data_IF_424555755087
#
_entry.id   IF_424555755087
#
_cell.length_a   1.000
_cell.length_b   1.000
_cell.length_c   1.000
_cell.angle_alpha   90.00
_cell.angle_beta   90.00
_cell.angle_gamma   90.00
#
_symmetry.space_group_name_H-M   'P 1'
#
loop_
_entity.id
_entity.type
_entity.pdbx_description
1 polymer ?
#
# COMPACT_ATOMS: atom_id res chain seq x y z
N UNK A 1 0.61 -7.12 2.32
CA UNK A 1 0.33 -6.65 0.57
C UNK A 1 1.84 -7.20 -0.23
N UNK A 2 1.06 -7.72 -0.95
CA UNK A 2 2.23 -7.63 -2.02
C UNK A 2 2.23 -6.48 -3.17
N UNK A 3 3.25 -5.81 -3.33
CA UNK A 3 3.59 -4.73 -3.94
C UNK A 3 4.48 -4.60 -5.09
N UNK A 4 4.31 -5.06 -6.44
CA UNK A 4 5.03 -4.81 -7.29
C UNK A 4 6.21 -3.76 -7.86
N UNK A 5 7.33 -3.43 -7.71
CA UNK A 5 8.07 -2.41 -8.13
C UNK A 5 7.99 -2.35 -10.19
N UNK A 6 7.32 -0.65 -10.26
CA UNK A 6 7.53 -0.65 -11.72
C UNK A 6 8.27 0.27 -12.07
N UNK A 7 9.07 0.90 -12.98
CA UNK A 7 9.96 1.82 -13.68
C UNK A 7 10.69 1.52 -14.48
N UNK A 8 11.76 2.78 -15.24
CA UNK A 8 12.78 2.56 -16.45
C UNK A 8 13.60 1.57 -15.87
N UNK A 9 14.05 0.83 -17.00
CA UNK A 9 15.08 -0.13 -17.25
C UNK A 9 16.10 0.30 -18.30
N UNK A 10 14.91 -0.21 -19.71
CA UNK A 10 15.52 0.17 -20.84
C UNK A 10 15.80 1.59 -21.08
N UNK A 11 17.17 1.69 -21.63
CA UNK A 11 17.55 3.46 -21.89
C UNK A 11 18.43 3.92 -20.75
N UNK A 12 18.47 3.49 -19.22
CA UNK A 12 20.09 3.62 -18.27
C UNK A 12 20.97 3.20 -18.32
N UNK A 13 21.86 3.29 -18.14
CA UNK A 13 22.73 2.53 -17.40
C UNK A 13 22.54 1.34 -16.65
N UNK A 14 22.35 -0.19 -16.49
CA UNK A 14 22.39 -1.21 -15.87
C UNK A 14 22.35 -0.51 -14.08
N UNK A 15 23.76 -0.37 -13.25
CA UNK A 15 23.61 -0.08 -12.24
C UNK A 15 22.77 0.97 -11.84
N UNK A 16 22.86 2.27 -12.66
CA UNK A 16 21.40 2.82 -12.03
C UNK A 16 20.34 2.37 -11.87
N UNK A 17 19.94 1.61 -13.16
CA UNK A 17 18.52 1.02 -12.71
C UNK A 17 18.39 -0.01 -11.28
N UNK A 18 19.59 -0.95 -11.37
CA UNK A 18 19.73 -1.81 -10.30
C UNK A 18 19.40 -1.23 -8.93
N UNK A 19 20.48 0.12 -8.91
CA UNK A 19 20.43 0.60 -7.58
C UNK A 19 19.12 0.74 -6.86
N UNK A 20 18.58 1.74 -8.14
CA UNK A 20 17.02 2.35 -7.63
C UNK A 20 15.90 1.54 -7.06
N UNK A 21 15.96 0.24 -7.93
CA UNK A 21 14.92 -0.83 -7.99
C UNK A 21 15.06 -1.67 -6.34
N UNK A 22 16.61 -1.63 -6.09
CA UNK A 22 16.85 -1.95 -4.60
C UNK A 22 16.67 -1.18 -3.65
N UNK A 23 16.76 0.61 -3.67
CA UNK A 23 16.36 1.19 -2.92
C UNK A 23 15.21 0.92 -2.81
N UNK A 24 14.03 1.01 -3.84
CA UNK A 24 12.61 1.28 -3.81
C UNK A 24 12.03 -0.65 -2.75
N UNK A 25 12.83 -1.51 -3.31
CA UNK A 25 12.39 -2.67 -2.58
C UNK A 25 12.87 -2.77 -0.66
N UNK A 26 14.16 -2.22 -0.33
CA UNK A 26 14.42 -1.56 0.60
C UNK A 26 13.29 -1.11 1.57
N UNK A 27 12.98 0.13 1.06
CA UNK A 27 12.25 1.21 1.39
C UNK A 27 10.71 0.75 1.38
N UNK A 28 10.14 -0.30 0.84
CA UNK A 28 8.89 -1.09 0.87
C UNK A 28 9.07 -1.72 2.42
N UNK A 29 9.84 -3.01 1.69
CA UNK A 29 10.24 -3.52 2.52
C UNK A 29 10.34 -3.28 4.23
N UNK A 30 10.91 -1.99 4.54
CA UNK A 30 10.67 -1.42 5.82
C UNK A 30 9.83 -0.94 6.03
N UNK A 31 8.82 -1.07 5.06
CA UNK A 31 7.33 -0.16 5.62
C UNK A 31 6.85 -1.43 5.90
N UNK A 32 6.94 -2.62 5.72
CA UNK A 32 6.56 -4.48 6.16
C UNK A 32 5.48 -4.71 4.99
N UNK A 33 5.89 -4.11 3.71
CA UNK A 33 5.62 -4.90 2.32
C UNK A 33 6.08 -6.63 1.96
N UNK A 34 5.72 -7.21 1.55
CA UNK A 34 6.14 -8.05 0.35
C UNK A 34 6.03 -7.61 -1.06
N UNK A 35 7.61 -7.35 -0.87
CA UNK A 35 8.10 -6.55 -2.07
C UNK A 35 8.28 -7.75 -3.73
N UNK A 36 7.81 -7.37 -4.58
CA UNK A 36 8.02 -7.78 -5.82
C UNK A 36 8.91 -6.66 -6.90
N UNK A 37 10.46 -7.47 -6.99
CA UNK A 37 11.31 -6.55 -7.73
C UNK A 37 11.55 -7.59 -9.16
N UNK A 38 11.25 -6.61 -10.41
CA UNK A 38 11.18 -7.57 -11.73
C UNK A 38 12.86 -7.68 -11.96
N UNK A 39 13.85 -6.81 -11.89
CA UNK A 39 14.78 -7.28 -12.38
C UNK A 39 15.13 -8.93 -11.56
N UNK A 40 14.61 -9.45 -10.54
CA UNK A 40 14.73 -10.87 -10.19
C UNK A 40 13.69 -11.64 -10.85
N UNK A 41 13.30 -11.09 -12.30
CA UNK A 41 12.37 -12.12 -13.18
C UNK A 41 13.04 -13.13 -13.27
N UNK A 42 14.12 -13.57 -13.58
CA UNK A 42 14.97 -14.93 -13.63
C UNK A 42 15.05 -14.99 -15.17
N UNK A 43 14.91 -14.13 -16.05
CA UNK A 43 14.91 -14.47 -17.51
C UNK A 43 16.60 -13.67 -17.90
N UNK A 44 17.19 -14.14 -18.85
CA UNK A 44 18.52 -13.79 -18.80
C UNK A 44 18.12 -12.59 -19.22
N UNK A 45 19.36 -11.53 -19.52
CA UNK A 45 19.15 -9.89 -19.74
C UNK A 45 19.20 -9.84 -21.22
N UNK A 46 20.04 -10.84 -22.34
CA UNK A 46 19.42 -10.84 -23.83
C UNK A 46 18.45 -11.46 -24.12
N UNK A 47 17.25 -11.74 -23.70
CA UNK A 47 16.29 -12.38 -23.78
C UNK A 47 15.06 -11.26 -24.50
N UNK A 48 14.47 -11.54 -25.21
CA UNK A 48 13.42 -10.58 -26.01
C UNK A 48 12.56 -10.14 -25.03
N UNK A 49 13.01 -8.48 -25.10
CA UNK A 49 12.19 -7.44 -24.37
C UNK A 49 10.63 -7.52 -24.26
N UNK A 50 9.98 -8.51 -25.40
CA UNK A 50 8.64 -8.93 -25.24
C UNK A 50 8.60 -9.73 -24.00
N UNK A 51 9.50 -10.79 -23.88
CA UNK A 51 9.44 -11.62 -22.79
C UNK A 51 9.53 -11.57 -21.24
N UNK A 52 10.30 -10.63 -21.64
CA UNK A 52 10.34 -9.80 -20.04
C UNK A 52 9.04 -8.74 -19.83
N UNK A 53 8.32 -8.35 -20.50
CA UNK A 53 7.35 -7.79 -20.19
C UNK A 53 6.07 -8.84 -20.31
N UNK A 54 6.10 -9.92 -20.69
CA UNK A 54 5.06 -11.04 -20.10
C UNK A 54 5.59 -11.44 -18.67
N UNK A 55 6.76 -11.75 -18.92
CA UNK A 55 6.91 -11.76 -17.27
C UNK A 55 6.86 -11.40 -15.91
N UNK A 56 7.06 -9.82 -16.60
CA UNK A 56 6.83 -8.76 -15.55
C UNK A 56 5.06 -9.04 -15.10
N UNK A 57 4.56 -9.11 -16.03
CA UNK A 57 2.50 -8.86 -16.41
C UNK A 57 2.49 -10.14 -15.14
N UNK A 58 2.96 -11.50 -15.35
CA UNK A 58 2.65 -12.69 -14.46
C UNK A 58 2.72 -12.39 -12.77
N UNK A 59 4.29 -11.88 -13.03
CA UNK A 59 4.77 -11.23 -11.41
C UNK A 59 3.44 -10.26 -11.06
N UNK A 60 3.43 -9.05 -12.00
CA UNK A 60 2.50 -8.17 -11.37
C UNK A 60 0.93 -8.47 -11.25
N UNK A 61 0.23 -9.30 -11.53
CA UNK A 61 -0.68 -10.19 -11.84
C UNK A 61 -0.90 -10.96 -10.12
N UNK A 62 -0.34 -11.14 -9.75
CA UNK A 62 -0.24 -11.74 -8.47
C UNK A 62 0.26 -11.03 -7.11
N UNK A 63 0.48 -9.38 -7.64
CA UNK A 63 0.18 -8.66 -6.53
C UNK A 63 -1.04 -8.13 -6.32
N UNK A 64 -0.72 -7.34 -5.05
CA UNK A 64 -2.31 -6.52 -4.81
C UNK A 64 -2.18 -5.01 -5.14
N UNK A 65 -0.94 -4.65 -5.24
CA UNK A 65 -0.66 -3.25 -5.35
C UNK A 65 0.63 -2.86 -6.47
N UNK A 66 1.10 -1.78 -7.08
CA UNK A 66 2.20 -1.75 -8.11
C UNK A 66 2.69 -0.04 -7.67
N UNK A 67 3.73 -0.06 -7.20
CA UNK A 67 4.44 0.88 -7.23
C UNK A 67 5.08 1.38 -7.96
N UNK A 68 4.98 2.82 -8.53
CA UNK A 68 5.36 3.74 -9.88
C UNK A 68 6.11 4.39 -9.21
N UNK A 69 7.84 4.01 -9.44
CA UNK A 69 8.69 5.28 -9.76
C UNK A 69 8.33 6.14 -10.74
N UNK A 70 9.68 7.19 -9.84
CA UNK A 70 9.27 8.83 -10.53
C UNK A 70 9.59 8.71 -11.96
N UNK A 71 10.58 8.03 -13.00
CA UNK A 71 10.66 7.97 -13.85
C UNK A 71 9.52 6.95 -14.71
N UNK A 72 8.47 6.52 -14.70
CA UNK A 72 7.72 5.66 -14.77
C UNK A 72 7.06 6.00 -16.14
N UNK A 73 6.64 7.51 -16.58
CA UNK A 73 5.77 7.72 -17.69
C UNK A 73 6.67 7.97 -19.30
N UNK A 74 8.05 7.85 -19.04
CA UNK A 74 9.17 7.39 -20.14
C UNK A 74 9.57 5.87 -20.41
N UNK A 75 8.91 5.07 -19.54
CA UNK A 75 9.36 3.80 -19.68
C UNK A 75 8.20 3.13 -20.38
N UNK A 76 8.08 2.65 -21.44
CA UNK A 76 6.87 1.55 -22.09
C UNK A 76 6.33 0.74 -21.10
N UNK A 77 7.30 -0.18 -21.03
CA UNK A 77 7.07 -1.36 -19.98
C UNK A 77 6.57 -1.02 -18.80
N UNK A 78 6.95 0.07 -18.34
CA UNK A 78 6.13 0.50 -16.66
C UNK A 78 4.86 1.38 -16.96
N UNK A 79 4.45 2.05 -18.33
CA UNK A 79 3.40 2.31 -18.78
C UNK A 79 2.03 1.41 -18.74
N UNK A 80 2.69 0.27 -19.74
CA UNK A 80 1.88 -0.95 -19.78
C UNK A 80 1.38 -1.88 -18.18
N UNK A 81 2.46 -1.73 -17.13
CA UNK A 81 2.23 -2.62 -16.12
C UNK A 81 1.37 -1.26 -15.47
N UNK A 82 1.35 -0.11 -15.36
CA UNK A 82 0.44 0.49 -15.20
C UNK A 82 -1.02 0.68 -15.73
N UNK A 83 -1.33 0.42 -16.52
CA UNK A 83 -2.77 0.21 -17.06
C UNK A 83 -2.91 -1.01 -16.78
N UNK A 84 -2.13 -2.14 -17.10
CA UNK A 84 -2.84 -3.38 -16.12
C UNK A 84 -3.06 -3.24 -14.94
N UNK A 85 -2.50 -2.49 -14.40
CA UNK A 85 -2.99 -2.60 -12.51
C UNK A 85 -4.09 -1.40 -12.40
N UNK A 86 -4.32 -0.47 -13.26
CA UNK A 86 -5.49 0.11 -12.89
C UNK A 86 -6.84 -0.57 -13.53
N UNK A 87 -6.46 -1.42 -14.88
CA UNK A 87 -7.77 -2.24 -15.50
C UNK A 87 -8.04 -3.24 -14.59
N UNK A 88 -7.01 -3.70 -14.15
CA UNK A 88 -7.44 -5.00 -12.68
C UNK A 88 -7.76 -4.26 -11.43
N UNK A 89 -8.02 -3.34 -11.42
CA UNK A 89 -8.13 -2.35 -9.92
C UNK A 89 -6.91 -2.82 -8.92
N UNK A 90 -6.13 -2.86 -9.40
CA UNK A 90 -4.71 -3.29 -8.17
C UNK A 90 -4.72 -1.60 -7.73
N UNK A 91 -3.82 -1.75 -6.43
CA UNK A 91 -4.07 -0.09 -5.78
C UNK A 91 -2.52 0.31 -6.14
N UNK A 92 -2.57 1.51 -6.70
CA UNK A 92 -1.26 2.45 -7.10
C UNK A 92 -1.01 3.33 -6.20
N UNK A 93 0.43 3.09 -6.28
CA UNK A 93 1.35 4.03 -5.21
C UNK A 93 2.64 4.77 -6.15
N UNK A 94 2.69 5.93 -5.56
CA UNK A 94 3.65 6.76 -6.62
C UNK A 94 4.99 7.09 -5.89
N UNK A 95 6.22 6.95 -6.01
CA UNK A 95 7.27 7.27 -5.66
C UNK A 95 6.92 9.01 -4.98
N UNK A 96 6.78 10.13 -6.09
CA UNK A 96 6.99 11.36 -5.63
C UNK A 96 5.97 11.60 -4.21
N UNK A 97 4.59 10.70 -3.84
CA UNK A 97 3.89 10.74 -2.73
C UNK A 97 4.68 10.22 -1.75
N UNK A 98 5.11 9.31 -1.84
CA UNK A 98 6.17 8.63 -0.80
C UNK A 98 7.04 9.65 -0.22
N UNK A 99 8.07 10.50 -0.98
CA UNK A 99 8.96 11.35 -0.49
C UNK A 99 8.63 12.54 -0.12
N UNK A 100 7.43 13.13 -1.28
CA UNK A 100 7.13 14.40 -0.47
C UNK A 100 6.43 14.44 0.86
N UNK A 101 5.87 13.73 1.35
CA UNK A 101 4.89 13.00 2.36
C UNK A 101 5.39 12.65 3.37
N UNK A 102 7.21 12.25 3.84
CA UNK A 102 7.85 11.42 3.87
C UNK A 102 7.04 10.88 5.30
N UNK A 103 6.41 11.62 6.34
CA UNK A 103 6.33 10.52 7.88
C UNK A 103 4.55 10.15 7.70
N UNK A 104 3.54 11.33 7.06
CA UNK A 104 2.10 10.50 7.16
C UNK A 104 1.84 9.79 6.56
N UNK A 105 2.20 9.88 5.31
CA UNK A 105 2.20 8.96 4.22
C UNK A 105 2.40 7.48 4.29
N UNK A 106 3.67 7.15 5.05
CA UNK A 106 4.54 5.95 5.25
C UNK A 106 3.79 5.68 6.37
N UNK A 107 3.18 6.52 7.55
CA UNK A 107 2.28 6.01 8.60
C UNK A 107 1.01 5.40 8.00
N UNK A 108 0.49 6.27 6.91
CA UNK A 108 -0.98 5.51 6.16
C UNK A 108 -0.73 4.29 5.75
N UNK A 109 0.44 4.00 4.90
CA UNK A 109 0.74 2.68 4.11
C UNK A 109 0.98 1.75 5.47
N UNK A 110 2.00 2.15 6.56
CA UNK A 110 2.13 1.14 7.27
C UNK A 110 0.58 0.82 8.05
N UNK A 111 -0.16 1.79 8.26
CA UNK A 111 -1.44 1.44 8.86
C UNK A 111 -2.57 0.26 7.54
N UNK A 112 -2.42 0.42 6.35
CA UNK A 112 -3.36 0.49 5.15
C UNK A 112 -2.61 -1.29 5.04
N UNK A 113 -1.32 -1.71 5.17
CA UNK A 113 -0.80 -2.36 5.30
C UNK A 113 -1.25 -3.96 6.43
N UNK A 114 -1.03 -3.30 7.55
CA UNK A 114 -1.56 -4.01 9.04
C UNK A 114 -3.37 -4.57 8.93
N UNK A 115 -3.88 -3.72 8.22
CA UNK A 115 -5.16 -3.69 8.49
C UNK A 115 -5.83 -5.12 7.16
N UNK A 116 -4.91 -4.98 5.75
CA UNK A 116 -5.10 -5.93 4.86
C UNK A 116 -4.29 -7.68 5.60
N UNK A 117 -3.37 -7.32 6.07
CA UNK A 117 -2.70 -8.64 6.46
C UNK A 117 -3.71 -8.78 7.43
N UNK A 118 -4.40 -8.38 8.54
CA UNK A 118 -5.46 -9.04 9.93
C UNK A 118 -6.44 -9.24 8.62
N UNK A 119 -7.30 -8.50 7.95
CA UNK A 119 -8.84 -8.32 7.45
C UNK A 119 -8.63 -9.37 5.70
N UNK A 120 -7.66 -9.65 5.01
CA UNK A 120 -7.55 -9.60 3.72
C UNK A 120 -8.37 -8.24 2.72
N UNK A 121 -8.78 -7.19 3.65
CA UNK A 121 -9.38 -5.85 2.61
C UNK A 121 -8.15 -5.52 2.15
N UNK A 122 -8.50 -4.51 0.86
CA UNK A 122 -8.02 -3.59 0.17
C UNK A 122 -8.50 -2.50 0.58
N UNK A 123 -7.53 -1.08 0.64
CA UNK A 123 -8.08 -0.07 1.25
C UNK A 123 -9.09 0.85 0.53
N UNK A 124 -9.22 0.57 -0.90
CA UNK A 124 -10.06 0.75 -2.30
C UNK A 124 -11.54 0.07 -1.32
N UNK A 125 -11.39 -0.73 -0.75
CA UNK A 125 -12.74 -1.88 -0.39
C UNK A 125 -13.13 -1.28 1.21
N UNK A 126 -13.05 -1.10 1.83
CA UNK A 126 -12.99 -0.30 3.30
C UNK A 126 -13.28 1.11 2.58
N UNK A 127 -13.18 2.38 1.82
CA UNK A 127 -12.93 3.88 2.09
C UNK A 127 -14.52 4.03 1.70
N UNK A 128 -15.29 2.94 1.41
CA UNK A 128 -16.73 3.12 0.60
C UNK A 128 -17.38 3.78 1.30
N UNK A 129 -18.42 3.76 0.56
CA UNK A 129 -20.08 4.25 1.33
C UNK A 129 -20.56 2.71 2.15
N UNK A 130 -20.27 1.66 1.75
CA UNK A 130 -20.76 -0.05 2.41
C UNK A 130 -20.88 0.11 3.94
N UNK A 131 -21.94 -0.66 4.30
CA UNK A 131 -22.13 -0.45 6.06
C UNK A 131 -22.28 -1.71 6.32
N UNK A 132 -21.24 -2.86 5.34
CA UNK A 132 -20.81 -4.16 5.51
C UNK A 132 -20.04 -4.15 7.28
N UNK A 133 -20.37 -5.16 8.12
CA UNK A 133 -19.60 -5.11 9.02
C UNK A 133 -18.07 -4.84 9.00
N UNK A 134 -17.51 -5.83 8.09
CA UNK A 134 -15.76 -5.69 8.09
C UNK A 134 -15.25 -3.95 7.25
N UNK A 135 -15.99 -4.14 6.40
CA UNK A 135 -15.74 -2.67 5.89
C UNK A 135 -15.63 -1.81 6.53
N UNK A 136 -16.79 -1.61 7.72
CA UNK A 136 -17.46 -0.47 8.89
C UNK A 136 -15.84 -0.75 9.84
N UNK A 137 -15.37 -1.88 10.25
CA UNK A 137 -14.36 -2.07 10.95
C UNK A 137 -13.16 -1.70 10.75
N UNK A 138 -12.55 -2.28 9.85
CA UNK A 138 -11.69 -1.85 8.98
C UNK A 138 -11.65 -0.26 8.50
N UNK A 139 -12.60 0.85 8.22
CA UNK A 139 -12.79 2.01 8.23
C UNK A 139 -12.40 2.33 9.81
N UNK A 140 -13.07 2.43 10.51
CA UNK A 140 -13.17 2.31 12.18
C UNK A 140 -11.76 2.19 12.73
N UNK A 141 -10.74 1.32 12.32
CA UNK A 141 -9.59 0.90 13.03
C UNK A 141 -8.49 1.65 12.34
N UNK A 142 -8.82 1.91 10.71
CA UNK A 142 -8.24 2.99 10.05
C UNK A 142 -8.11 4.35 10.71
N UNK A 143 -9.28 4.83 10.93
CA UNK A 143 -9.40 6.30 11.65
C UNK A 143 -8.56 6.23 12.96
N UNK A 144 -8.85 5.33 14.30
CA UNK A 144 -8.48 5.76 15.08
C UNK A 144 -6.52 5.09 14.96
N UNK A 145 -5.89 4.82 14.29
CA UNK A 145 -4.62 4.79 14.21
C UNK A 145 -4.38 5.53 13.23
N UNK A 146 -4.95 6.23 12.78
CA UNK A 146 -4.14 7.74 12.21
C UNK A 146 -4.58 8.52 12.86
N UNK A 147 -5.61 8.98 13.84
CA UNK A 147 -5.73 9.73 14.73
C UNK A 147 -4.55 9.32 15.95
N UNK A 148 -4.35 8.39 16.38
CA UNK A 148 -3.43 8.05 17.22
C UNK A 148 -1.76 8.27 17.19
N UNK A 149 -1.48 8.79 15.70
CA UNK A 149 -0.23 9.36 14.77
C UNK A 149 -0.88 10.78 15.12
N UNK A 150 -1.58 11.90 15.39
CA UNK A 150 -1.83 12.83 15.83
C UNK A 150 -2.46 13.14 14.41
N UNK A 151 -2.56 12.79 13.31
CA UNK A 151 -2.96 13.63 11.59
C UNK A 151 -4.57 14.36 11.87
N UNK A 152 -4.70 14.90 11.44
CA UNK A 152 -5.75 15.98 11.40
C UNK A 152 -6.87 15.35 11.10
N UNK A 153 -7.91 15.49 11.69
CA UNK A 153 -9.36 14.84 11.22
C UNK A 153 -10.15 15.02 9.81
N UNK A 154 -9.14 16.57 9.10
CA UNK A 154 -9.51 16.89 7.99
C UNK A 154 -8.80 16.13 7.06
N UNK A 155 -7.72 15.75 7.04
CA UNK A 155 -6.54 14.99 6.49
C UNK A 155 -7.32 13.54 6.55
N UNK A 156 -7.57 12.96 7.55
CA UNK A 156 -8.28 11.75 7.37
C UNK A 156 -9.12 11.37 6.66
N UNK A 157 -10.34 12.50 6.87
CA UNK A 157 -11.28 12.71 6.17
C UNK A 157 -11.44 12.13 4.82
N UNK A 158 -10.21 12.84 4.20
CA UNK A 158 -9.67 12.84 2.75
C UNK A 158 -10.12 11.46 2.16
N UNK A 159 -8.52 11.11 2.98
CA UNK A 159 -8.49 9.23 2.43
C UNK A 159 -9.73 8.38 2.59
N UNK A 160 -10.60 9.07 3.23
CA UNK A 160 -11.81 7.61 3.38
C UNK A 160 -13.50 8.70 2.81
N UNK A 161 -12.75 9.35 1.99
CA UNK A 161 -13.86 9.99 1.32
C UNK A 161 -14.97 10.62 2.20
N UNK A 162 -14.92 10.72 2.90
CA UNK A 162 -15.99 11.46 4.47
C UNK A 162 -15.92 12.77 4.71
N UNK A 163 -17.18 12.80 5.52
CA UNK A 163 -17.47 14.58 6.20
C UNK A 163 -16.79 14.22 7.73
N UNK A 164 -15.64 15.63 7.71
CA UNK A 164 -15.25 15.55 9.16
C UNK A 164 -15.92 14.81 10.62
N UNK A 165 -17.06 15.18 10.57
CA UNK A 165 -17.95 14.74 11.76
C UNK A 165 -18.15 13.19 11.95
N UNK A 166 -17.98 12.42 10.55
CA UNK A 166 -17.46 10.88 10.29
C UNK A 166 -16.64 10.57 10.87
N UNK A 167 -15.78 11.31 11.24
CA UNK A 167 -14.27 10.93 12.06
C UNK A 167 -14.33 10.80 13.42
N UNK A 168 -15.23 11.62 13.84
CA UNK A 168 -15.54 12.04 15.54
C UNK A 168 -16.72 10.69 15.89
N UNK A 169 -17.42 10.36 14.60
CA UNK A 169 -18.06 9.57 15.19
C UNK A 169 -17.91 7.81 15.19
N UNK A 170 -16.69 7.80 13.97
CA UNK A 170 -15.93 6.34 14.10
C UNK A 170 -14.86 6.26 15.07
N UNK A 171 -14.53 7.35 15.87
CA UNK A 171 -13.41 7.08 16.38
C UNK A 171 -14.56 6.77 18.09
N UNK A 172 -15.41 7.48 18.34
CA UNK A 172 -16.41 7.01 18.91
C UNK A 172 -17.12 5.54 19.64
N UNK A 173 -17.54 5.40 18.41
CA UNK A 173 -17.81 3.73 17.97
C UNK A 173 -16.88 3.03 18.32
N UNK A 174 -15.35 2.96 17.73
CA UNK A 174 -14.20 2.55 18.28
C UNK A 174 -13.71 2.09 19.30
N UNK A 175 -14.28 2.96 20.59
CA UNK A 175 -14.33 2.64 21.76
C UNK A 175 -14.88 1.71 22.09
N UNK A 176 -16.50 1.91 21.99
CA UNK A 176 -17.59 1.17 21.80
C UNK A 176 -17.80 -0.08 21.52
N UNK A 177 -17.26 -0.55 20.21
CA UNK A 177 -16.72 -1.74 19.84
C UNK A 177 -15.40 -2.58 20.10
N UNK A 178 -14.63 -1.29 20.56
CA UNK A 178 -13.60 -2.20 21.40
C UNK A 178 -13.68 -2.95 22.80
N UNK A 179 -14.60 -2.01 23.58
CA UNK A 179 -15.32 -2.55 25.30
C UNK A 179 -16.22 -3.82 24.60
N UNK A 180 -16.94 -3.64 24.21
CA UNK A 180 -18.15 -4.43 24.00
C UNK A 180 -18.78 -5.61 23.21
N UNK A 181 -17.63 -5.38 21.56
CA UNK A 181 -17.53 -6.35 20.73
C UNK A 181 -16.49 -6.94 20.58
N UNK A 182 -16.25 -8.49 21.01
CA UNK A 182 -15.00 -9.36 21.01
C UNK A 182 -14.43 -9.65 19.59
N UNK A 183 -15.58 -9.55 18.70
CA UNK A 183 -14.56 -9.25 17.34
C UNK A 183 -14.13 -9.08 16.72
N UNK A 184 -14.65 -7.45 16.84
CA UNK A 184 -13.94 -6.25 16.73
C UNK A 184 -12.94 -6.13 17.36
N UNK A 185 -12.89 -5.93 18.69
CA UNK A 185 -11.43 -6.28 19.74
C UNK A 185 -10.09 -7.32 19.03
N UNK A 186 -10.59 -8.21 19.11
CA UNK A 186 -9.77 -9.28 18.61
C UNK A 186 -9.03 -8.30 17.09
N UNK A 187 -9.86 -8.35 16.55
CA UNK A 187 -9.34 -7.17 15.03
C UNK A 187 -8.25 -6.25 15.40
N UNK A 188 -8.48 -5.21 15.84
CA UNK A 188 -8.37 -4.06 16.25
C UNK A 188 -6.75 -4.62 17.28
N UNK A 189 -6.64 -5.42 17.97
CA UNK A 189 -5.67 -5.85 18.92
C UNK A 189 -4.53 -6.30 17.76
N UNK A 190 -4.77 -7.21 17.17
CA UNK A 190 -3.99 -7.78 16.09
C UNK A 190 -3.04 -6.44 15.09
N UNK A 191 -4.26 -5.91 14.66
CA UNK A 191 -3.60 -4.52 13.59
C UNK A 191 -2.50 -3.24 14.79
N UNK A 192 -3.48 -3.69 15.80
CA UNK A 192 -1.93 -2.77 16.89
C UNK A 192 -0.95 -3.37 17.23
N UNK A 193 -0.88 -4.58 17.21
CA UNK A 193 0.62 -5.45 17.44
C UNK A 193 1.22 -5.60 16.24
N UNK A 194 0.84 -5.62 15.07
CA UNK A 194 1.73 -5.16 13.48
C UNK A 194 1.82 -3.86 14.07
N UNK A 195 1.39 -2.66 14.03
CA UNK A 195 1.94 -1.59 14.11
C UNK A 195 2.71 -1.61 14.89
N UNK A 196 2.84 -2.01 16.30
CA UNK A 196 4.09 -1.64 17.70
C UNK A 196 5.29 -2.64 17.24
N UNK A 197 5.10 -3.84 16.57
CA UNK A 197 6.53 -4.38 16.19
C UNK A 197 7.25 -3.76 15.13
N UNK A 198 6.95 -3.24 14.42
CA UNK A 198 7.55 -2.33 13.55
C UNK A 198 8.43 -0.92 14.25
N UNK A 199 7.99 -0.62 14.93
CA UNK A 199 8.88 0.36 16.47
C UNK A 199 10.22 -0.33 16.63
N UNK A 200 10.28 -1.38 17.36
CA UNK A 200 11.16 -2.13 17.98
C UNK A 200 12.56 -2.34 16.98
N UNK A 201 12.63 -2.60 15.93
CA UNK A 201 13.33 -2.52 14.40
C UNK A 201 14.30 -1.61 14.10
N UNK A 202 14.04 -0.38 14.80
CA UNK A 202 14.45 0.99 14.11
C UNK A 202 15.60 1.48 15.24
#
# INVERSE_FOLDING_TARGET
MRIYISGKISGLPYKEAEQRFEDAEALLTELGFEVINPLKNGLAAHEEWIKHLCKDIEMLHLCDAIYMMDNWTTSTGASIEFDFANRTGKDVLFESNIIILNDEYKAVMRIQNAIHEVTGLRFNQYITKSRKREGVFARMIFVYHCRKRKMKLIQIAKYVHRDHSSMLHLLKKYEDDFKYNPQFRELATRVNNILNRTNESA
#
